data_IF_955251979965
#
_entry.id   IF_955251979965
#
_cell.length_a   1.000
_cell.length_b   1.000
_cell.length_c   1.000
_cell.angle_alpha   90.00
_cell.angle_beta   90.00
_cell.angle_gamma   90.00
#
_symmetry.space_group_name_H-M   'P 1'
#
loop_
_entity.id
_entity.type
_entity.pdbx_description
1 polymer ?
#
# COMPACT_ATOMS: atom_id res chain seq x y z
N UNK A 1 -8.51 -5.48 21.42
CA UNK A 1 -8.01 -5.70 19.94
C UNK A 1 -7.41 -5.79 19.29
N UNK A 2 -7.04 -6.06 19.37
CA UNK A 2 -6.79 -6.00 18.52
C UNK A 2 -6.51 -6.39 17.39
N UNK A 3 -7.77 -5.92 16.91
CA UNK A 3 -7.22 -5.83 15.21
C UNK A 3 -5.66 -5.41 14.65
N UNK A 4 -5.33 -4.66 16.02
CA UNK A 4 -4.12 -4.81 15.05
C UNK A 4 -3.91 -6.17 14.30
N UNK A 5 -4.13 -6.65 14.38
CA UNK A 5 -3.68 -7.99 13.88
C UNK A 5 -3.84 -8.21 12.55
N UNK A 6 -5.06 -7.10 12.61
CA UNK A 6 -5.01 -7.04 10.53
C UNK A 6 -3.44 -6.93 10.09
N UNK A 7 -3.04 -6.09 10.37
CA UNK A 7 -1.65 -5.76 10.25
C UNK A 7 -0.74 -7.14 9.70
N UNK A 8 -1.01 -8.02 10.72
CA UNK A 8 -0.18 -9.26 10.70
C UNK A 8 -0.78 -10.24 9.70
N UNK A 9 -1.96 -10.29 9.51
CA UNK A 9 -2.84 -11.12 8.87
C UNK A 9 -2.67 -10.48 7.32
N UNK A 10 -2.20 -9.23 7.02
CA UNK A 10 -1.74 -8.95 5.70
C UNK A 10 -0.10 -9.48 5.80
N UNK A 11 0.26 -9.39 6.85
CA UNK A 11 2.01 -9.83 6.11
C UNK A 11 1.99 -11.05 5.97
N UNK A 12 0.79 -11.95 6.04
CA UNK A 12 0.56 -13.33 6.21
C UNK A 12 -0.24 -14.30 5.12
N UNK A 13 0.82 -15.47 4.30
CA UNK A 13 -0.14 -15.89 3.13
C UNK A 13 -1.10 -16.50 3.88
N UNK A 14 -2.39 -16.62 3.44
CA UNK A 14 -3.34 -17.07 3.94
C UNK A 14 -3.43 -18.83 3.57
N UNK A 15 -3.01 -19.88 3.94
CA UNK A 15 -3.18 -20.78 3.38
C UNK A 15 -4.22 -21.49 3.16
N UNK A 16 -5.07 -21.39 3.97
CA UNK A 16 -6.31 -21.97 3.59
C UNK A 16 -7.21 -21.20 1.52
N UNK A 17 -6.95 -20.37 1.72
CA UNK A 17 -7.22 -19.45 0.71
C UNK A 17 -6.54 -20.40 -0.66
N UNK A 18 -4.95 -20.28 -0.33
CA UNK A 18 -4.38 -20.81 -1.17
C UNK A 18 -4.83 -22.44 -1.71
N UNK A 19 -4.87 -22.63 -0.53
CA UNK A 19 -5.56 -24.39 -1.00
C UNK A 19 -6.51 -24.62 -1.56
N UNK A 20 -7.94 -23.96 -1.46
CA UNK A 20 -9.09 -23.71 -2.00
C UNK A 20 -9.05 -23.71 -3.58
N UNK A 21 -7.93 -22.26 -3.87
CA UNK A 21 -7.97 -22.18 -5.32
C UNK A 21 -6.66 -23.35 -6.19
N UNK A 22 -6.13 -23.64 -5.04
CA UNK A 22 -5.29 -24.92 -6.22
C UNK A 22 -6.09 -25.97 -6.30
N UNK A 23 -7.55 -26.69 -4.95
CA UNK A 23 -8.16 -27.56 -5.54
C UNK A 23 -9.42 -26.90 -6.60
N UNK A 24 -9.95 -26.04 -6.93
CA UNK A 24 -11.05 -25.08 -7.41
C UNK A 24 -10.59 -25.01 -9.05
N UNK A 25 -9.01 -24.62 -9.06
CA UNK A 25 -8.22 -24.81 -10.76
C UNK A 25 -7.22 -25.30 -10.86
N UNK A 26 -6.75 -25.92 -11.88
CA UNK A 26 -5.50 -26.34 -11.99
C UNK A 26 -4.53 -25.53 -12.63
N UNK A 27 -5.24 -24.41 -13.06
CA UNK A 27 -4.60 -23.19 -13.32
C UNK A 27 -4.06 -22.26 -12.31
N UNK A 28 -4.77 -21.95 -11.69
CA UNK A 28 -4.26 -21.55 -9.98
C UNK A 28 -3.10 -22.49 -9.48
N UNK A 29 -3.36 -23.87 -9.28
CA UNK A 29 -2.49 -24.49 -8.68
C UNK A 29 -1.16 -24.49 -9.72
N UNK A 30 -0.85 -24.38 -10.68
CA UNK A 30 0.23 -23.94 -11.25
C UNK A 30 1.16 -22.97 -10.88
N UNK A 31 0.15 -21.54 -10.83
CA UNK A 31 0.86 -20.52 -10.50
C UNK A 31 0.98 -20.37 -9.22
N UNK A 32 0.28 -20.55 -8.26
CA UNK A 32 0.71 -20.94 -6.99
C UNK A 32 2.11 -21.53 -6.56
N UNK A 33 2.04 -22.96 -7.29
CA UNK A 33 3.50 -24.11 -6.70
C UNK A 33 4.34 -23.21 -7.48
N UNK A 34 4.35 -22.69 -8.67
CA UNK A 34 5.84 -21.78 -9.15
C UNK A 34 5.84 -20.94 -8.28
N UNK A 35 4.79 -19.72 -7.30
CA UNK A 35 5.37 -19.18 -6.58
C UNK A 35 4.68 -19.20 -4.89
N UNK A 36 4.92 -20.46 -4.12
CA UNK A 36 4.32 -20.63 -3.20
C UNK A 36 4.43 -19.57 -2.14
N UNK A 37 5.73 -18.91 -1.86
CA UNK A 37 5.62 -17.57 -1.11
C UNK A 37 4.81 -16.56 -1.91
N UNK A 38 4.59 -16.43 -2.34
CA UNK A 38 3.86 -15.21 -3.05
C UNK A 38 3.26 -14.84 -2.00
N UNK A 39 2.90 -13.68 -1.63
CA UNK A 39 1.12 -13.09 -1.10
C UNK A 39 1.03 -11.58 -1.73
N UNK A 40 -0.18 -11.62 -2.62
CA UNK A 40 -0.62 -10.19 -2.95
C UNK A 40 -0.22 -8.87 -2.43
N UNK A 41 -0.11 -8.84 -1.09
CA UNK A 41 0.42 -7.69 -0.18
C UNK A 41 1.76 -7.47 0.36
N UNK A 42 2.10 -8.23 -0.01
CA UNK A 42 3.54 -8.36 0.60
C UNK A 42 4.39 -7.46 0.42
N UNK A 43 3.99 -6.82 -0.59
CA UNK A 43 4.92 -5.37 -1.00
C UNK A 43 4.73 -4.32 -0.09
N UNK A 44 3.65 -4.51 0.73
CA UNK A 44 3.15 -3.36 1.86
C UNK A 44 4.09 -3.54 3.19
N UNK A 45 4.68 -4.50 3.12
CA UNK A 45 5.89 -4.74 4.38
C UNK A 45 7.56 -3.89 3.70
N UNK A 46 7.43 -3.56 2.83
CA UNK A 46 7.98 -2.84 1.95
C UNK A 46 8.19 -1.33 2.42
N UNK A 47 7.00 -0.58 2.97
CA UNK A 47 6.63 0.75 3.19
C UNK A 47 6.89 0.89 4.77
N UNK A 48 7.27 2.41 4.90
CA UNK A 48 7.48 2.50 6.25
C UNK A 48 6.27 2.62 6.76
N UNK A 49 6.57 2.33 8.20
CA UNK A 49 5.52 2.48 9.29
C UNK A 49 4.86 3.72 8.78
N UNK A 50 3.08 3.37 8.58
CA UNK A 50 2.12 4.50 9.24
C UNK A 50 1.37 4.94 10.30
N UNK A 51 1.15 5.56 10.91
CA UNK A 51 0.39 5.83 12.21
C UNK A 51 -1.44 5.45 11.28
N UNK A 52 -2.13 5.92 11.91
CA UNK A 52 -3.63 5.84 11.65
C UNK A 52 -3.59 6.62 10.40
N UNK A 53 -3.64 8.32 10.07
CA UNK A 53 -3.70 9.13 9.58
C UNK A 53 -2.71 8.87 8.16
N UNK A 54 -1.53 8.58 8.23
CA UNK A 54 -0.41 8.36 7.15
C UNK A 54 -1.01 7.22 6.52
N UNK A 55 -1.78 6.11 7.23
CA UNK A 55 -2.08 4.91 6.15
C UNK A 55 -3.56 5.55 5.62
N UNK A 56 -4.24 6.21 5.86
CA UNK A 56 -5.55 6.97 5.15
C UNK A 56 -5.04 7.60 4.11
N UNK A 57 -3.79 8.51 4.10
CA UNK A 57 -3.58 9.19 2.57
C UNK A 57 -2.80 8.43 2.28
N UNK A 58 -2.26 7.28 2.34
CA UNK A 58 -1.60 6.18 1.65
C UNK A 58 -2.73 5.80 0.57
N UNK A 59 -3.88 4.95 0.98
CA UNK A 59 -4.78 4.94 0.77
C UNK A 59 -5.36 6.14 -0.21
N UNK A 60 -5.73 6.99 0.00
CA UNK A 60 -6.19 7.82 -1.00
C UNK A 60 -5.22 8.46 -2.50
N UNK A 61 -4.28 7.90 -1.92
CA UNK A 61 -3.42 8.63 -2.62
C UNK A 61 -3.07 7.34 -3.98
N UNK A 62 -2.97 6.13 -3.30
CA UNK A 62 -3.20 5.29 -4.45
C UNK A 62 -4.63 4.53 -5.03
N UNK A 63 -5.71 5.24 -4.76
CA UNK A 63 -6.46 5.19 -5.46
C UNK A 63 -6.66 4.82 -7.23
N UNK A 64 -7.09 3.89 -7.60
CA UNK A 64 -6.91 3.98 -9.53
C UNK A 64 -5.04 4.23 -9.48
N UNK A 65 -4.87 3.70 -9.00
CA UNK A 65 -3.46 4.22 -9.24
C UNK A 65 -2.42 2.92 -9.37
N UNK A 66 -1.73 2.53 -9.94
CA UNK A 66 -0.29 1.50 -9.89
C UNK A 66 -0.05 1.45 -8.65
N UNK A 67 1.36 0.64 -8.62
CA UNK A 67 1.99 1.02 -7.29
C UNK A 67 3.19 1.34 -7.41
N UNK A 68 3.54 1.73 -8.58
CA UNK A 68 4.66 2.31 -8.92
C UNK A 68 4.81 4.23 -9.05
N UNK A 69 3.35 4.75 -9.45
CA UNK A 69 2.93 5.79 -9.27
C UNK A 69 2.41 5.79 -8.10
N UNK A 70 2.53 5.30 -6.99
CA UNK A 70 1.68 5.87 -5.74
C UNK A 70 2.57 5.58 -5.02
N UNK A 71 3.79 5.09 -5.49
CA UNK A 71 5.46 5.06 -4.65
C UNK A 71 5.67 6.53 -5.06
N UNK A 72 5.34 6.97 -6.26
CA UNK A 72 6.49 8.18 -6.28
C UNK A 72 5.35 9.20 -6.08
N UNK A 73 4.48 9.41 -6.14
CA UNK A 73 3.75 10.70 -5.32
C UNK A 73 3.68 10.73 -3.99
N UNK A 74 3.64 9.43 -3.34
CA UNK A 74 4.15 9.63 -1.58
C UNK A 74 5.64 10.10 -1.43
N UNK A 75 6.50 9.83 -2.10
CA UNK A 75 7.86 9.84 -1.91
C UNK A 75 7.93 11.44 -1.91
N UNK A 76 7.23 12.22 -2.87
CA UNK A 76 7.31 13.58 -3.27
C UNK A 76 6.25 14.28 -2.09
N UNK A 77 5.35 13.23 -1.47
CA UNK A 77 4.49 13.88 -0.44
C UNK A 77 5.19 14.10 0.84
N UNK A 78 6.32 12.86 1.07
CA UNK A 78 6.67 13.12 1.92
C UNK A 78 7.99 14.13 1.73
N UNK A 79 8.58 14.17 1.05
CA UNK A 79 9.37 15.08 0.75
C UNK A 79 9.38 17.10 0.90
N UNK A 80 7.95 16.91 0.48
CA UNK A 80 6.91 18.36 0.60
C UNK A 80 6.88 18.52 2.27
N UNK A 81 7.17 17.55 2.96
CA UNK A 81 7.02 17.76 4.39
C UNK A 81 8.20 17.57 5.39
N UNK A 82 9.20 17.40 4.26
CA UNK A 82 10.67 17.03 5.58
C UNK A 82 10.63 16.02 5.94
N UNK A 83 10.52 14.90 4.56
CA UNK A 83 11.18 13.42 4.41
C UNK A 83 10.01 12.56 5.50
N UNK A 84 9.05 13.22 6.07
CA UNK A 84 7.97 12.34 6.82
C UNK A 84 6.64 12.31 5.93
N UNK A 85 5.83 11.27 6.86
CA UNK A 85 4.24 11.13 6.37
C UNK A 85 4.10 12.75 6.98
N UNK A 86 2.91 13.93 6.55
CA UNK A 86 2.24 14.96 6.52
C UNK A 86 1.21 14.34 8.05
N UNK A 87 1.21 15.27 8.88
CA UNK A 87 0.88 15.19 10.04
C UNK A 87 -0.64 16.07 9.88
N UNK A 88 -1.83 15.45 10.51
CA UNK A 88 -3.32 16.84 9.86
C UNK A 88 -3.57 18.19 9.91
N UNK A 89 -2.66 18.35 10.81
CA UNK A 89 -2.41 20.10 11.20
C UNK A 89 -1.59 19.96 9.81
N UNK A 90 -0.57 19.26 9.16
CA UNK A 90 0.34 19.91 8.29
C UNK A 90 -0.23 20.13 7.65
N UNK A 91 -1.27 19.20 6.85
CA UNK A 91 -1.58 19.42 5.20
C UNK A 91 -3.05 20.32 5.41
N UNK A 92 -3.66 20.61 6.43
CA UNK A 92 -4.83 21.71 6.58
C UNK A 92 -3.62 23.48 6.34
N UNK A 93 -2.68 22.88 6.99
CA UNK A 93 -1.77 24.13 6.55
C UNK A 93 -1.42 24.09 5.62
N UNK A 94 -1.37 23.22 4.41
CA UNK A 94 -0.42 23.31 3.51
C UNK A 94 -1.24 23.80 2.21
N UNK A 95 -0.78 24.77 0.93
CA UNK A 95 -1.69 24.87 -0.22
C UNK A 95 -2.15 24.14 -0.82
N UNK A 96 -2.98 23.79 -1.52
CA UNK A 96 -4.15 22.62 -1.79
C UNK A 96 -3.30 22.46 -3.20
N UNK A 97 -2.86 23.98 -3.39
CA UNK A 97 -2.54 23.87 -5.31
C UNK A 97 -0.93 22.90 -5.44
N UNK A 98 -0.35 23.28 -4.75
CA UNK A 98 0.86 22.53 -4.39
C UNK A 98 0.95 20.91 -3.87
N UNK A 99 -0.02 20.86 -2.99
CA UNK A 99 -0.13 19.65 -3.03
C UNK A 99 -0.96 18.62 -4.18
N UNK A 100 -2.02 19.25 -4.90
CA UNK A 100 -2.45 18.86 -6.28
C UNK A 100 -1.22 18.76 -6.89
N UNK A 101 0.26 19.50 -6.89
CA UNK A 101 1.06 18.97 -7.81
C UNK A 101 2.01 18.00 -7.48
N UNK A 102 1.60 17.75 -6.19
CA UNK A 102 2.79 16.77 -5.91
C UNK A 102 2.35 15.29 -6.73
N UNK A 103 0.77 15.45 -7.25
CA UNK A 103 0.18 14.04 -8.07
C UNK A 103 0.56 14.02 -9.65
N UNK A 104 0.90 15.39 -10.23
CA UNK A 104 1.44 15.60 -11.66
C UNK A 104 2.56 13.73 -11.33
N UNK A 105 2.44 13.30 -12.18
CA UNK A 105 3.67 12.57 -12.59
C UNK A 105 3.95 13.27 -14.41
N UNK A 106 4.93 13.53 -14.82
CA UNK A 106 4.97 14.25 -15.79
C UNK A 106 5.79 12.94 -16.42
N UNK A 107 4.65 12.79 -17.91
CA UNK A 107 5.06 11.77 -18.64
C UNK A 107 6.25 11.26 -18.84
#
# INVERSE_FOLDING_TARGET
>A
MNTLDTTSAAAVADPEAKEFLRKADPVMARLIDARPDFHPRAWLNELPPFDAFGTLVFQVIGQQLSVSATRTILSRLQQRFGGHMPSPAEVLAADSQELRGQRHVDA
#
